data_IF_240395764386
#
_entry.id   IF_240395764386
#
_cell.length_a   1.000
_cell.length_b   1.000
_cell.length_c   1.000
_cell.angle_alpha   90.00
_cell.angle_beta   90.00
_cell.angle_gamma   90.00
#
_symmetry.space_group_name_H-M   'P 1'
#
loop_
_entity.id
_entity.type
_entity.pdbx_description
1 polymer ?
#
# COMPACT_ATOMS: atom_id res chain seq x y z
N UNK A 1 -4.47 42.28 -32.57
CA UNK A 1 -2.91 42.72 -32.66
C UNK A 1 -2.30 42.89 -31.06
N UNK A 2 -1.53 42.54 -30.52
CA UNK A 2 0.22 41.44 -30.85
C UNK A 2 0.24 40.36 -30.08
N UNK A 3 0.87 39.40 -30.93
CA UNK A 3 1.48 38.32 -30.03
C UNK A 3 2.90 39.04 -29.57
N UNK A 4 3.06 38.42 -28.40
CA UNK A 4 4.45 37.81 -28.39
C UNK A 4 4.46 36.21 -27.96
N UNK A 5 5.15 35.60 -28.23
CA UNK A 5 5.58 34.27 -28.20
C UNK A 5 7.10 34.73 -27.46
N UNK A 6 7.90 33.13 -26.80
CA UNK A 6 8.73 33.05 -27.14
C UNK A 6 9.99 32.41 -25.35
N UNK A 7 9.76 31.87 -25.44
CA UNK A 7 11.09 31.04 -24.83
C UNK A 7 11.66 31.00 -23.26
N UNK A 8 11.76 30.46 -22.47
CA UNK A 8 13.06 29.44 -21.83
C UNK A 8 12.96 27.93 -21.37
N UNK A 9 13.27 26.78 -21.34
CA UNK A 9 13.41 25.75 -21.10
C UNK A 9 14.32 25.93 -19.54
N UNK A 10 14.33 24.56 -19.56
CA UNK A 10 15.02 23.92 -18.12
C UNK A 10 15.19 24.50 -16.51
N UNK A 11 14.70 23.93 -15.68
CA UNK A 11 15.29 22.57 -15.27
C UNK A 11 14.66 21.62 -13.69
N UNK A 12 13.77 20.72 -14.11
CA UNK A 12 13.46 20.30 -12.85
C UNK A 12 14.71 19.10 -12.01
N UNK A 13 15.44 19.44 -10.88
CA UNK A 13 16.03 18.61 -10.31
C UNK A 13 15.26 17.71 -9.55
N UNK A 14 14.93 16.71 -9.65
CA UNK A 14 14.23 15.57 -9.24
C UNK A 14 15.76 14.57 -8.23
N UNK A 15 15.58 15.19 -7.10
CA UNK A 15 16.52 14.01 -6.70
C UNK A 15 15.90 13.00 -5.93
N UNK A 16 16.04 11.83 -6.83
CA UNK A 16 15.59 10.94 -6.66
C UNK A 16 17.18 10.37 -5.70
N UNK A 17 16.27 10.11 -4.79
CA UNK A 17 17.46 9.18 -3.33
C UNK A 17 17.03 7.58 -3.71
N UNK A 18 17.82 7.44 -4.77
CA UNK A 18 17.93 5.96 -4.74
C UNK A 18 18.73 5.04 -3.71
N UNK A 19 18.16 4.95 -2.45
CA UNK A 19 18.84 4.22 -1.39
C UNK A 19 19.08 3.09 -1.76
N UNK A 20 20.51 2.33 -2.83
CA UNK A 20 20.33 1.25 -2.84
C UNK A 20 21.12 0.70 -1.12
N UNK A 21 20.51 -0.56 -0.62
CA UNK A 21 21.19 -1.03 -0.03
C UNK A 21 22.38 -2.01 -0.56
N UNK A 22 23.06 -1.32 -0.35
CA UNK A 22 24.60 -2.22 -0.96
C UNK A 22 25.07 -3.36 0.37
N UNK A 23 25.35 -4.61 0.28
CA UNK A 23 25.05 -5.82 1.10
C UNK A 23 26.61 -5.58 0.91
N UNK A 24 27.60 -5.19 1.86
CA UNK A 24 28.94 -4.82 1.83
C UNK A 24 29.23 -6.41 2.59
N UNK A 25 29.51 -7.17 1.83
CA UNK A 25 30.39 -8.35 2.03
C UNK A 25 31.49 -8.29 2.95
N UNK A 26 31.47 -8.58 4.08
CA UNK A 26 32.70 -8.45 4.74
C UNK A 26 33.63 -9.61 3.76
N UNK A 27 34.25 -8.92 3.29
CA UNK A 27 35.73 -10.45 2.82
C UNK A 27 36.50 -10.35 3.04
N UNK A 28 36.60 -11.25 4.70
CA UNK A 28 38.03 -10.60 5.41
C UNK A 28 39.15 -11.34 4.89
N UNK A 29 39.56 -10.50 4.25
CA UNK A 29 41.26 -10.74 3.33
C UNK A 29 42.54 -11.37 4.70
N UNK A 30 42.87 -12.40 4.63
CA UNK A 30 44.01 -12.77 5.25
C UNK A 30 45.00 -12.40 5.08
N UNK A 31 45.52 -11.33 6.13
CA UNK A 31 46.44 -10.69 6.18
C UNK A 31 48.29 -11.82 6.24
N UNK A 32 48.67 -12.57 5.53
CA UNK A 32 50.03 -12.76 5.76
C UNK A 32 51.05 -11.74 6.31
N UNK A 33 51.52 -11.33 7.03
CA UNK A 33 52.91 -11.22 7.76
C UNK A 33 53.61 -11.98 7.60
N UNK A 34 54.58 -12.32 7.12
CA UNK A 34 56.02 -13.10 7.48
C UNK A 34 56.83 -12.33 8.44
N UNK A 35 56.74 -12.38 9.55
CA UNK A 35 58.59 -12.01 10.30
C UNK A 35 58.93 -13.51 10.92
N UNK A 36 60.17 -13.59 10.79
CA UNK A 36 61.37 -14.31 11.36
C UNK A 36 61.36 -13.98 12.55
N UNK A 37 62.53 -15.07 13.12
CA UNK A 37 63.14 -15.43 14.12
C UNK A 37 62.69 -16.06 15.48
N UNK A 38 63.95 -16.47 15.99
CA UNK A 38 63.98 -17.91 17.16
C UNK A 38 64.13 -17.46 18.47
N UNK A 39 62.95 -17.49 19.45
CA UNK A 39 63.40 -17.62 20.86
C UNK A 39 62.69 -18.55 21.85
N UNK A 40 63.09 -19.62 22.45
CA UNK A 40 63.21 -20.84 23.25
C UNK A 40 62.67 -20.20 24.45
N UNK A 41 61.36 -20.13 25.02
CA UNK A 41 61.25 -19.89 26.47
C UNK A 41 60.17 -21.15 26.46
N UNK A 42 59.90 -21.98 27.46
CA UNK A 42 59.55 -23.16 28.25
C UNK A 42 58.19 -22.10 29.01
N UNK A 43 57.20 -21.56 28.45
CA UNK A 43 56.25 -20.99 29.25
C UNK A 43 55.02 -22.07 29.30
N UNK A 44 54.49 -22.12 30.19
CA UNK A 44 53.01 -23.36 30.18
C UNK A 44 51.50 -22.43 29.76
N UNK A 45 51.63 -22.92 28.53
CA UNK A 45 50.41 -22.13 28.21
C UNK A 45 49.48 -22.43 28.32
N UNK A 46 48.56 -21.75 29.91
CA UNK A 46 47.03 -22.20 30.06
C UNK A 46 46.14 -21.57 28.73
N UNK A 47 45.73 -22.63 28.15
CA UNK A 47 44.67 -22.43 27.47
C UNK A 47 43.28 -21.85 27.49
N UNK A 48 43.19 -20.58 27.55
CA UNK A 48 41.92 -20.20 28.23
C UNK A 48 41.00 -20.56 27.36
N UNK A 49 40.57 -21.55 27.81
CA UNK A 49 39.39 -22.09 26.79
C UNK A 49 38.14 -20.47 26.73
N UNK A 50 38.19 -19.96 25.61
CA UNK A 50 36.55 -18.51 25.43
C UNK A 50 35.51 -19.79 24.80
N UNK A 51 34.55 -19.70 25.98
CA UNK A 51 33.43 -20.21 25.81
C UNK A 51 32.92 -18.87 24.89
N UNK A 52 32.80 -19.12 23.94
CA UNK A 52 32.09 -18.35 23.35
C UNK A 52 30.13 -19.17 23.10
N UNK A 53 28.97 -18.34 24.20
CA UNK A 53 27.96 -18.71 24.52
C UNK A 53 27.17 -17.74 22.90
N UNK A 54 26.91 -18.69 21.91
CA UNK A 54 26.27 -18.25 21.48
C UNK A 54 24.38 -18.17 22.23
N UNK A 55 24.09 -16.96 22.11
CA UNK A 55 23.21 -16.26 23.44
C UNK A 55 21.63 -16.23 21.49
N UNK A 56 21.20 -17.42 21.42
CA UNK A 56 19.99 -17.48 20.54
C UNK A 56 18.84 -16.30 20.87
N UNK A 57 19.02 -15.32 19.62
CA UNK A 57 17.93 -14.22 20.57
C UNK A 57 16.67 -14.56 19.95
N UNK A 58 15.49 -14.46 20.42
CA UNK A 58 13.72 -15.29 20.21
C UNK A 58 14.04 -14.19 18.54
N UNK A 59 13.30 -14.76 17.91
CA UNK A 59 12.84 -14.22 16.79
C UNK A 59 11.57 -13.18 16.84
N UNK A 60 12.23 -11.84 16.18
CA UNK A 60 10.56 -10.78 16.26
C UNK A 60 9.61 -11.33 15.80
N UNK A 61 8.75 -10.67 16.44
CA UNK A 61 7.30 -11.23 15.68
C UNK A 61 6.82 -9.73 14.46
N UNK A 62 6.37 -10.16 13.66
CA UNK A 62 6.44 -9.04 12.88
C UNK A 62 5.10 -7.53 12.99
N UNK A 63 5.32 -6.71 13.31
CA UNK A 63 4.63 -5.83 13.80
C UNK A 63 3.59 -5.08 12.81
N UNK A 64 4.24 -4.88 11.56
CA UNK A 64 3.53 -4.00 10.51
C UNK A 64 2.93 -5.10 9.87
N UNK A 65 1.04 -4.98 10.19
CA UNK A 65 0.58 -6.01 9.12
C UNK A 65 -0.67 -5.30 8.57
N UNK A 66 -0.36 -5.21 7.00
CA UNK A 66 -1.43 -4.91 6.51
C UNK A 66 -3.15 -5.06 6.91
N UNK A 67 -3.51 -4.06 7.22
CA UNK A 67 -4.95 -4.00 7.35
C UNK A 67 -6.04 -4.25 6.02
N UNK A 68 -6.21 -5.79 6.45
CA UNK A 68 -7.24 -6.43 5.52
C UNK A 68 -8.75 -6.79 5.82
N UNK A 69 -9.63 -5.72 5.28
CA UNK A 69 -10.82 -5.36 5.86
C UNK A 69 -11.37 -6.16 5.32
N UNK A 70 -12.26 -7.37 5.81
CA UNK A 70 -13.10 -8.37 5.95
C UNK A 70 -14.80 -8.23 5.25
N UNK A 71 -15.45 -8.46 4.74
CA UNK A 71 -16.59 -8.28 4.37
C UNK A 71 -18.03 -7.57 5.48
N UNK A 72 -17.22 -8.80 6.50
CA UNK A 72 -18.00 -8.97 7.76
C UNK A 72 -17.77 -7.67 8.38
N UNK A 73 -16.60 -6.71 8.36
CA UNK A 73 -16.15 -5.87 9.30
C UNK A 73 -17.02 -4.55 8.16
N UNK A 74 -17.02 -4.55 6.96
CA UNK A 74 -17.37 -4.11 6.24
C UNK A 74 -19.05 -3.50 6.15
N UNK A 75 -19.54 -4.69 6.47
CA UNK A 75 -21.22 -4.81 7.15
C UNK A 75 -21.72 -3.88 8.40
N UNK A 76 -20.48 -4.64 9.67
CA UNK A 76 -20.56 -3.86 10.38
C UNK A 76 -20.78 -2.27 10.97
N UNK A 77 -19.71 -2.03 10.04
CA UNK A 77 -19.35 -0.44 9.56
C UNK A 77 -20.30 0.16 8.97
N UNK A 78 -21.29 -0.22 8.28
CA UNK A 78 -22.52 0.28 7.89
C UNK A 78 -23.44 0.31 8.41
N UNK A 79 -23.88 -0.86 9.48
CA UNK A 79 -25.37 -0.24 10.52
C UNK A 79 -24.67 0.29 11.87
N UNK A 80 -23.61 0.62 12.07
CA UNK A 80 -22.73 1.94 12.89
C UNK A 80 -22.84 3.51 12.09
N UNK A 81 -22.82 2.79 11.09
CA UNK A 81 -23.31 4.32 10.66
C UNK A 81 -24.29 5.01 10.51
N UNK A 82 -25.73 3.77 10.01
CA UNK A 82 -26.72 3.77 9.74
C UNK A 82 -27.97 4.58 11.54
N UNK A 83 -27.07 3.60 12.31
CA UNK A 83 -27.16 4.05 13.61
C UNK A 83 -26.63 5.20 14.15
N UNK A 84 -25.40 5.58 13.88
CA UNK A 84 -24.60 6.95 14.13
C UNK A 84 -25.32 8.23 13.53
N UNK A 85 -26.27 7.88 12.54
CA UNK A 85 -26.78 8.93 11.04
C UNK A 85 -27.87 9.54 11.90
N UNK A 86 -28.87 8.40 12.18
CA UNK A 86 -30.03 8.88 13.38
C UNK A 86 -29.61 9.40 14.56
N UNK A 87 -28.38 9.08 15.56
CA UNK A 87 -27.78 9.31 16.33
C UNK A 87 -28.00 10.96 16.36
N UNK A 88 -26.96 11.40 14.96
CA UNK A 88 -26.51 12.70 14.82
C UNK A 88 -27.95 13.62 14.43
N UNK A 89 -28.61 13.12 13.57
CA UNK A 89 -30.14 13.52 13.20
C UNK A 89 -31.16 14.15 14.50
N UNK A 90 -30.97 13.32 15.33
CA UNK A 90 -31.41 13.34 16.54
C UNK A 90 -30.74 14.55 17.78
N UNK A 91 -29.78 14.73 17.65
CA UNK A 91 -28.72 15.68 18.56
C UNK A 91 -28.98 17.35 17.67
N UNK A 92 -29.38 16.63 16.23
CA UNK A 92 -29.13 18.60 15.51
C UNK A 92 -31.09 18.47 15.57
N UNK A 93 -31.89 17.94 15.76
CA UNK A 93 -33.40 18.13 15.58
C UNK A 93 -33.70 17.78 14.59
N UNK A 94 -32.97 17.13 13.45
CA UNK A 94 -33.41 16.73 11.76
C UNK A 94 -34.31 15.63 11.92
N UNK A 95 -35.00 15.63 10.89
CA UNK A 95 -35.12 14.31 10.66
C UNK A 95 -34.33 13.24 9.94
N UNK A 96 -34.28 11.95 10.62
CA UNK A 96 -33.18 11.13 10.13
C UNK A 96 -33.56 10.11 8.59
N UNK A 97 -34.32 10.73 8.41
CA UNK A 97 -35.25 10.42 6.44
C UNK A 97 -34.16 11.38 5.99
N UNK A 98 -34.53 12.65 5.80
CA UNK A 98 -34.69 14.01 5.01
C UNK A 98 -32.86 13.75 5.10
N UNK A 99 -32.28 13.45 6.52
CA UNK A 99 -30.29 13.73 6.52
C UNK A 99 -29.66 13.73 5.39
N UNK A 100 -29.18 14.30 5.12
CA UNK A 100 -27.92 14.58 3.62
C UNK A 100 -26.63 14.48 4.15
N UNK A 101 -25.76 14.36 3.11
CA UNK A 101 -24.26 14.20 3.96
C UNK A 101 -24.12 15.34 3.98
N UNK A 102 -24.36 16.50 3.85
CA UNK A 102 -23.60 18.07 3.48
C UNK A 102 -24.46 17.90 4.79
N UNK A 103 -25.46 17.87 5.13
CA UNK A 103 -25.94 17.92 6.95
C UNK A 103 -25.17 17.33 7.97
N UNK A 104 -24.37 16.18 7.52
CA UNK A 104 -23.61 15.48 8.64
C UNK A 104 -22.21 16.37 8.45
N UNK A 105 -22.08 16.69 7.38
CA UNK A 105 -20.84 17.07 7.11
C UNK A 105 -20.68 18.91 8.16
N UNK A 106 -21.67 19.47 7.79
CA UNK A 106 -22.38 20.59 8.74
C UNK A 106 -22.56 20.31 10.30
N UNK A 107 -22.96 19.25 10.64
CA UNK A 107 -23.23 18.64 11.70
C UNK A 107 -21.76 18.44 12.55
N UNK A 108 -21.14 18.15 11.76
CA UNK A 108 -19.68 17.07 12.33
C UNK A 108 -18.68 18.34 12.78
N UNK A 109 -18.72 19.78 11.38
CA UNK A 109 -17.91 20.81 11.64
C UNK A 109 -18.25 21.59 12.95
N UNK A 110 -19.60 21.42 13.05
CA UNK A 110 -20.11 22.31 14.18
C UNK A 110 -19.64 21.43 15.41
N UNK A 111 -20.29 20.73 16.24
CA UNK A 111 -19.71 19.47 16.93
C UNK A 111 -18.14 19.27 16.99
N UNK A 112 -17.55 19.27 16.54
CA UNK A 112 -16.18 19.30 16.32
C UNK A 112 -15.50 19.76 15.42
N UNK A 113 -15.22 21.55 16.22
CA UNK A 113 -14.36 22.14 15.23
C UNK A 113 -12.93 22.09 15.25
N UNK A 114 -12.47 21.69 14.10
CA UNK A 114 -11.11 21.20 13.69
C UNK A 114 -10.34 22.64 12.81
N UNK A 115 -9.19 23.42 13.46
CA UNK A 115 -8.86 24.22 12.61
C UNK A 115 -7.62 24.38 11.80
N UNK A 116 -7.06 22.68 12.02
CA UNK A 116 -6.21 21.69 10.65
C UNK A 116 -6.43 22.64 9.26
N UNK A 117 -5.28 23.27 8.48
CA UNK A 117 -5.52 23.59 6.90
C UNK A 117 -5.81 22.44 6.30
N UNK A 118 -5.16 21.18 6.70
CA UNK A 118 -5.61 19.76 5.51
C UNK A 118 -6.92 19.60 6.23
N UNK A 119 -8.24 18.93 4.69
CA UNK A 119 -9.01 18.58 4.90
C UNK A 119 -9.53 17.40 5.20
N UNK A 120 -8.31 16.53 4.37
CA UNK A 120 -8.36 15.49 5.06
C UNK A 120 -8.29 14.80 6.39
N UNK A 121 -7.37 15.55 7.37
CA UNK A 121 -6.80 14.95 8.91
C UNK A 121 -7.99 16.13 9.49
N UNK A 122 -9.51 16.64 9.16
CA UNK A 122 -10.47 16.61 9.93
C UNK A 122 -11.21 15.58 10.61
N UNK A 123 -12.17 15.51 11.54
CA UNK A 123 -12.95 14.41 11.85
C UNK A 123 -13.98 14.56 10.42
N UNK A 124 -14.24 13.48 9.60
CA UNK A 124 -15.32 13.04 8.98
C UNK A 124 -15.95 11.95 8.68
N UNK A 125 -17.31 11.88 8.97
CA UNK A 125 -18.41 11.19 9.14
C UNK A 125 -18.89 10.47 7.27
N UNK A 126 -18.26 9.42 6.94
CA UNK A 126 -19.14 8.96 5.81
C UNK A 126 -19.40 7.60 5.44
N UNK A 127 -19.92 7.24 4.55
CA UNK A 127 -20.34 6.13 4.03
C UNK A 127 -19.04 5.21 4.36
N UNK A 128 -19.00 3.52 4.39
CA UNK A 128 -18.15 3.13 4.75
C UNK A 128 -16.61 2.98 3.25
N UNK A 129 -18.02 2.60 2.18
CA UNK A 129 -17.03 2.04 0.92
C UNK A 129 -16.97 3.76 0.17
N UNK A 130 -16.63 4.69 1.06
CA UNK A 130 -15.79 5.89 0.61
C UNK A 130 -14.35 6.28 1.75
N UNK A 131 -14.81 5.78 2.71
CA UNK A 131 -13.68 5.86 3.70
C UNK A 131 -12.55 4.22 3.18
N UNK A 132 -12.94 3.55 3.55
CA UNK A 132 -12.34 2.47 3.07
C UNK A 132 -11.77 1.75 1.70
N UNK A 133 -10.67 1.66 1.20
CA UNK A 133 -10.00 1.37 -0.64
C UNK A 133 -11.03 -0.23 -0.84
N UNK A 134 -11.42 0.08 -1.92
CA UNK A 134 -12.16 -0.86 -2.82
C UNK A 134 -11.22 -2.38 -2.59
N UNK A 135 -11.27 -3.61 -1.95
CA UNK A 135 -10.72 -4.37 -1.74
C UNK A 135 -10.71 -5.24 -2.78
N UNK A 136 -10.03 -6.28 -3.52
CA UNK A 136 -10.41 -7.10 -4.43
C UNK A 136 -10.86 -8.70 -3.61
N UNK A 137 -11.80 -9.08 -4.08
CA UNK A 137 -12.57 -9.92 -3.67
C UNK A 137 -11.31 -11.35 -3.74
N UNK A 138 -11.74 -12.24 -3.29
CA UNK A 138 -10.85 -13.70 -3.64
C UNK A 138 -11.02 -13.92 -4.71
N UNK A 139 -9.81 -14.45 -5.33
CA UNK A 139 -10.22 -14.85 -7.21
C UNK A 139 -10.15 -16.12 -7.07
N UNK A 140 -10.49 -17.30 -6.30
CA UNK A 140 -9.91 -18.34 -6.34
C UNK A 140 -11.65 -18.94 -5.17
N UNK A 141 -11.57 -20.21 -5.32
CA UNK A 141 -12.95 -20.45 -4.55
C UNK A 141 -12.25 -21.65 -3.34
N UNK A 142 -12.72 -22.66 -3.11
CA UNK A 142 -12.03 -23.29 -2.01
C UNK A 142 -11.46 -24.42 -2.49
N UNK A 143 -11.85 -24.68 -3.72
CA UNK A 143 -11.12 -25.95 -5.11
C UNK A 143 -9.52 -25.07 -5.38
N UNK A 144 -9.50 -23.71 -5.24
CA UNK A 144 -8.21 -23.34 -5.51
C UNK A 144 -8.30 -22.69 -6.95
N UNK A 145 -9.21 -23.26 -8.17
CA UNK A 145 -9.41 -22.87 -9.47
C UNK A 145 -9.33 -21.38 -8.96
N UNK A 146 -8.90 -20.25 -10.17
CA UNK A 146 -9.10 -19.30 -10.51
C UNK A 146 -10.35 -19.01 -11.14
N UNK A 147 -11.29 -18.04 -11.16
CA UNK A 147 -12.37 -17.72 -11.45
C UNK A 147 -12.25 -17.02 -12.65
N UNK A 148 -11.51 -16.71 -13.59
CA UNK A 148 -11.04 -16.17 -14.28
C UNK A 148 -9.38 -16.77 -15.37
N UNK A 149 -9.89 -16.80 -16.49
CA UNK A 149 -8.74 -17.93 -17.10
C UNK A 149 -7.20 -17.05 -17.20
N UNK A 150 -7.22 -15.38 -17.59
CA UNK A 150 -6.03 -14.62 -17.40
C UNK A 150 -5.61 -14.12 -16.15
N UNK A 151 -6.42 -14.87 -15.32
CA UNK A 151 -5.67 -14.65 -13.62
C UNK A 151 -3.95 -14.99 -13.66
N UNK A 152 -3.75 -15.70 -14.42
CA UNK A 152 -2.18 -16.57 -14.43
C UNK A 152 -1.25 -14.95 -15.35
N UNK A 153 -1.85 -13.81 -15.93
CA UNK A 153 -1.42 -12.97 -16.28
C UNK A 153 -0.83 -12.05 -15.40
N UNK A 154 -1.26 -11.97 -14.13
CA UNK A 154 -0.76 -10.78 -12.75
C UNK A 154 -2.07 -9.78 -13.07
N UNK A 155 -3.04 -9.35 -13.92
CA UNK A 155 -3.37 -8.28 -14.06
C UNK A 155 -4.86 -8.71 -15.14
N UNK A 156 -5.63 -9.91 -14.52
CA UNK A 156 -6.35 -10.49 -15.62
C UNK A 156 -8.00 -9.20 -15.77
N UNK A 157 -7.98 -8.01 -15.17
CA UNK A 157 -9.12 -7.13 -15.54
C UNK A 157 -8.55 -6.47 -16.64
N UNK A 158 -7.66 -5.88 -16.85
CA UNK A 158 -6.45 -5.11 -17.78
C UNK A 158 -6.39 -5.62 -18.92
N UNK A 159 -5.51 -7.19 -19.24
CA UNK A 159 -6.33 -7.97 -20.39
C UNK A 159 -7.60 -8.52 -21.00
N UNK A 160 -8.22 -8.48 -19.63
CA UNK A 160 -9.53 -8.58 -20.12
C UNK A 160 -10.20 -7.80 -20.84
N UNK A 161 -9.89 -6.44 -20.59
CA UNK A 161 -10.34 -5.21 -21.56
C UNK A 161 -9.64 -4.99 -22.60
N UNK A 162 -8.78 -5.39 -22.65
CA UNK A 162 -7.45 -5.18 -23.98
C UNK A 162 -7.77 -6.44 -24.90
N UNK A 163 -8.40 -7.95 -24.25
CA UNK A 163 -9.14 -8.66 -25.22
C UNK A 163 -10.43 -8.62 -25.86
N UNK A 164 -11.10 -7.81 -24.99
CA UNK A 164 -12.90 -7.65 -25.58
C UNK A 164 -12.45 -6.39 -26.35
N UNK A 165 -11.61 -5.52 -26.25
CA UNK A 165 -11.78 -4.39 -26.95
C UNK A 165 -10.93 -4.99 -28.88
N UNK A 166 -9.75 -5.41 -28.83
CA UNK A 166 -9.43 -5.87 -29.73
C UNK A 166 -10.50 -7.29 -30.68
N UNK A 167 -11.10 -7.58 -30.01
CA UNK A 167 -12.28 -8.67 -30.38
C UNK A 167 -12.97 -7.86 -31.09
N UNK A 168 -13.42 -6.71 -30.57
CA UNK A 168 -14.73 -5.80 -30.93
C UNK A 168 -14.41 -5.21 -32.67
N UNK A 169 -13.03 -4.90 -32.20
CA UNK A 169 -12.65 -3.94 -33.34
C UNK A 169 -12.39 -4.87 -34.20
N UNK A 170 -12.02 -5.85 -34.47
CA UNK A 170 -11.93 -7.04 -35.33
C UNK A 170 -13.45 -7.29 -35.86
N UNK A 171 -14.01 -7.04 -35.36
CA UNK A 171 -15.60 -7.84 -35.57
C UNK A 171 -15.86 -6.47 -36.38
N UNK A 172 -15.96 -5.44 -36.02
CA UNK A 172 -16.66 -4.04 -36.47
C UNK A 172 -15.91 -3.82 -38.04
N UNK A 173 -14.05 -4.18 -38.06
CA UNK A 173 -13.86 -4.30 -39.34
C UNK A 173 -13.93 -5.65 -40.44
N UNK A 174 -14.34 -6.60 -39.66
CA UNK A 174 -15.36 -7.54 -40.84
C UNK A 174 -16.20 -7.15 -41.27
N UNK A 175 -17.33 -6.89 -40.07
CA UNK A 175 -18.59 -6.23 -40.36
C UNK A 175 -18.84 -5.20 -41.88
N UNK A 176 -17.44 -4.14 -41.28
CA UNK A 176 -17.74 -3.08 -42.32
C UNK A 176 -17.38 -3.41 -44.00
N UNK A 177 -16.00 -4.88 -43.82
CA UNK A 177 -15.54 -5.27 -44.71
C UNK A 177 -16.94 -5.93 -45.89
N UNK A 178 -17.99 -6.61 -45.24
CA UNK A 178 -18.96 -7.10 -45.34
C UNK A 178 -20.27 -6.47 -46.15
N UNK A 179 -20.56 -5.51 -45.27
CA UNK A 179 -21.09 -4.18 -46.19
C UNK A 179 -21.11 -3.32 -47.37
N UNK A 180 -19.91 -3.34 -47.85
CA UNK A 180 -19.29 -2.98 -49.22
C UNK A 180 -19.57 -4.22 -50.04
#
# INVERSE_FOLDING_TARGET
MAASCVSCCAALSCRLFLGGRVNLARRQVLWKAAAAELQTVFGSQILRLRHTTVVTTKKNVASLRCETYTVDFIKKQIEEFNLGKRHLANMMGEDPETFTQEDIDRAIAYLFPSGLFEKRARPIMKHPEQIFPKQKATQWGEDGRPFHFLFYTGKQSYYSLMHVSILYFMINNMNCKLSN
#
